data_IF_509989049742
#
_entry.id   IF_509989049742
#
_cell.length_a   1.000
_cell.length_b   1.000
_cell.length_c   1.000
_cell.angle_alpha   90.00
_cell.angle_beta   90.00
_cell.angle_gamma   90.00
#
_symmetry.space_group_name_H-M   'P 1'
#
loop_
_entity.id
_entity.type
_entity.pdbx_description
1 polymer ?
#
# COMPACT_ATOMS: atom_id res chain seq x y z
N UNK A 1 -4.51 26.20 -19.80
CA UNK A 1 -3.68 24.62 -19.69
C UNK A 1 -4.52 23.76 -19.53
N UNK A 2 -4.67 23.14 -20.25
CA UNK A 2 -6.12 21.97 -20.11
C UNK A 2 -5.09 20.82 -19.66
N UNK A 3 -6.13 20.32 -18.63
CA UNK A 3 -6.03 19.05 -17.67
C UNK A 3 -6.00 17.74 -18.65
N UNK A 4 -4.51 17.32 -18.99
CA UNK A 4 -4.70 16.09 -19.87
C UNK A 4 -4.64 14.75 -18.90
N UNK A 5 -5.58 14.83 -18.42
CA UNK A 5 -6.29 13.17 -17.51
C UNK A 5 -6.98 11.69 -19.13
N UNK A 6 -5.22 11.94 -19.11
CA UNK A 6 -5.12 10.66 -20.29
C UNK A 6 -6.02 9.40 -18.99
N UNK A 7 -7.04 9.14 -19.72
CA UNK A 7 -8.04 8.20 -19.91
C UNK A 7 -7.26 6.77 -19.44
N UNK A 8 -6.46 6.48 -18.16
CA UNK A 8 -5.83 5.27 -17.71
C UNK A 8 -6.65 4.18 -17.51
N UNK A 9 -7.42 3.16 -18.15
CA UNK A 9 -8.57 1.94 -17.69
C UNK A 9 -8.48 1.70 -16.07
N UNK A 10 -9.31 1.71 -15.43
CA UNK A 10 -9.41 1.06 -14.19
C UNK A 10 -8.41 -0.23 -13.82
N UNK A 11 -8.58 -0.78 -14.85
CA UNK A 11 -7.82 -2.10 -14.77
C UNK A 11 -5.97 -1.67 -14.66
N UNK A 12 -5.65 -0.55 -15.19
CA UNK A 12 -4.14 0.10 -15.36
C UNK A 12 -4.26 1.02 -13.85
N UNK A 13 -5.25 1.32 -13.58
CA UNK A 13 -4.78 1.72 -12.35
C UNK A 13 -4.71 0.85 -10.60
N UNK A 14 -5.62 -0.15 -11.03
CA UNK A 14 -5.32 -1.26 -10.10
C UNK A 14 -3.96 -2.15 -10.60
N UNK A 15 -3.43 -2.41 -11.63
CA UNK A 15 -2.14 -2.75 -12.23
C UNK A 15 -0.70 -2.18 -11.26
N UNK A 16 -1.40 -0.89 -11.37
CA UNK A 16 -0.14 -0.14 -10.91
C UNK A 16 -0.09 0.22 -9.43
N UNK A 17 -1.56 -0.40 -8.67
CA UNK A 17 -1.39 -0.58 -7.78
C UNK A 17 -0.96 -1.64 -6.73
N UNK A 18 -1.56 -2.27 -7.61
CA UNK A 18 -0.47 -3.90 -7.30
C UNK A 18 1.03 -4.03 -7.41
N UNK A 19 1.46 -3.19 -8.68
CA UNK A 19 2.54 -2.68 -8.66
C UNK A 19 3.87 -2.66 -6.96
N UNK A 20 2.69 -0.93 -7.22
CA UNK A 20 3.15 -0.50 -5.61
C UNK A 20 3.02 -1.30 -4.41
N UNK A 21 2.11 -2.00 -4.45
CA UNK A 21 2.29 -3.02 -3.26
C UNK A 21 3.24 -3.71 -2.77
N UNK A 22 3.48 -4.59 -4.36
CA UNK A 22 4.63 -5.57 -4.27
C UNK A 22 5.87 -5.22 -3.92
N UNK A 23 5.94 -3.69 -4.66
CA UNK A 23 7.21 -3.23 -3.99
C UNK A 23 7.95 -3.00 -2.99
N UNK A 24 6.70 -2.31 -1.92
CA UNK A 24 6.40 -1.90 -0.81
C UNK A 24 7.13 -3.26 0.04
N UNK A 25 5.97 -3.83 0.02
CA UNK A 25 6.25 -5.34 0.53
C UNK A 25 7.52 -6.04 0.37
N UNK A 26 8.12 -6.22 -0.86
CA UNK A 26 9.68 -6.35 -1.12
C UNK A 26 10.80 -5.71 -0.22
N UNK A 27 10.50 -3.66 0.09
CA UNK A 27 11.19 -3.02 0.92
C UNK A 27 10.71 -3.48 2.22
N UNK A 28 9.99 -4.28 2.77
CA UNK A 28 9.66 -4.27 4.33
C UNK A 28 10.07 -5.52 4.15
N UNK A 29 10.17 -6.50 3.52
CA UNK A 29 11.02 -7.69 3.53
C UNK A 29 12.65 -7.61 3.81
N UNK A 30 13.21 -6.66 3.25
CA UNK A 30 14.69 -6.42 3.12
C UNK A 30 14.34 -5.87 4.34
N UNK A 31 13.84 -4.64 4.47
CA UNK A 31 14.37 -3.86 6.02
C UNK A 31 13.76 -4.59 6.98
N UNK A 32 13.45 -5.44 7.26
CA UNK A 32 13.65 -6.68 8.70
C UNK A 32 14.65 -7.39 8.63
N UNK A 33 14.66 -8.49 6.96
CA UNK A 33 15.75 -9.30 6.88
C UNK A 33 17.27 -8.26 7.96
N UNK A 34 17.74 -6.74 7.46
CA UNK A 34 18.77 -6.28 7.84
C UNK A 34 18.55 -5.60 8.96
N UNK A 35 17.43 -5.31 9.60
CA UNK A 35 17.43 -5.55 11.13
C UNK A 35 18.01 -6.37 12.08
N UNK A 36 17.60 -7.88 11.47
CA UNK A 36 17.76 -9.30 12.27
C UNK A 36 19.42 -9.38 11.72
N UNK A 37 19.95 -8.97 10.48
CA UNK A 37 21.22 -9.61 10.38
C UNK A 37 22.20 -8.22 10.96
N UNK A 38 21.70 -6.98 10.94
CA UNK A 38 22.73 -6.09 11.51
C UNK A 38 22.65 -5.94 13.15
N UNK A 39 22.08 -6.73 14.09
CA UNK A 39 21.73 -7.01 15.34
C UNK A 39 22.48 -8.11 15.37
N UNK A 40 23.02 -9.48 14.90
CA UNK A 40 23.67 -10.45 14.99
C UNK A 40 25.40 -9.78 14.49
N UNK A 41 25.28 -9.18 13.32
CA UNK A 41 26.49 -8.85 13.34
C UNK A 41 27.07 -7.62 13.97
N UNK A 42 26.50 -7.11 14.81
CA UNK A 42 26.52 -6.18 16.19
C UNK A 42 27.06 -6.91 17.40
N UNK A 43 26.21 -8.00 17.49
CA UNK A 43 26.78 -8.80 18.52
C UNK A 43 28.26 -9.15 18.39
N UNK A 44 28.17 -9.89 17.14
CA UNK A 44 29.96 -10.49 16.81
C UNK A 44 30.57 -9.84 17.07
N UNK A 45 30.62 -8.38 16.27
CA UNK A 45 31.37 -7.44 15.94
C UNK A 45 32.36 -7.15 17.74
N UNK A 46 31.24 -6.75 18.60
CA UNK A 46 31.69 -6.93 19.96
C UNK A 46 31.92 -7.91 20.99
N UNK A 47 31.72 -9.13 20.66
CA UNK A 47 32.24 -9.92 21.16
C UNK A 47 33.95 -10.07 20.90
N UNK A 48 34.24 -10.51 18.87
CA UNK A 48 35.17 -10.16 18.83
C UNK A 48 36.25 -8.99 19.29
N UNK A 49 35.82 -8.13 19.50
CA UNK A 49 36.60 -6.61 20.01
C UNK A 49 36.76 -6.87 20.97
N UNK A 50 36.05 -7.36 21.83
CA UNK A 50 35.82 -7.82 23.32
C UNK A 50 36.83 -8.54 24.03
N UNK A 51 37.12 -10.33 23.08
CA UNK A 51 38.16 -10.50 23.19
C UNK A 51 39.51 -10.63 22.77
N UNK A 52 39.47 -9.68 21.41
CA UNK A 52 40.93 -9.35 21.70
C UNK A 52 41.50 -8.20 22.33
N UNK A 53 40.65 -7.58 22.82
CA UNK A 53 41.13 -6.39 24.11
C UNK A 53 42.16 -7.33 25.48
N UNK A 54 40.73 -8.24 25.81
CA UNK A 54 41.29 -9.20 27.12
C UNK A 54 42.52 -9.61 26.39
N UNK A 55 42.81 -10.32 25.18
CA UNK A 55 44.35 -11.03 25.01
C UNK A 55 45.16 -9.98 25.04
N UNK A 56 45.02 -8.83 24.66
CA UNK A 56 45.97 -7.91 24.46
C UNK A 56 46.61 -7.33 25.65
N UNK A 57 45.33 -7.43 26.72
CA UNK A 57 45.53 -6.59 28.15
C UNK A 57 46.43 -7.61 28.75
N UNK A 58 45.95 -9.19 28.46
CA UNK A 58 46.99 -10.49 28.98
C UNK A 58 48.31 -11.02 28.81
N UNK A 59 48.62 -10.70 27.39
CA UNK A 59 49.63 -10.63 27.12
C UNK A 59 51.26 -9.58 27.51
N UNK A 60 49.73 -8.02 27.72
CA UNK A 60 50.98 -6.77 28.15
C UNK A 60 51.03 -6.81 29.56
N UNK A 61 50.29 -7.48 30.37
CA UNK A 61 49.86 -7.20 31.64
C UNK A 61 51.36 -7.10 33.07
N UNK A 62 52.56 -8.04 32.26
CA UNK A 62 53.70 -7.94 32.78
C UNK A 62 54.79 -6.96 32.71
N UNK A 63 54.16 -5.86 31.16
CA UNK A 63 55.21 -5.12 30.68
C UNK A 63 54.63 -3.47 31.00
N UNK A 64 53.16 -3.39 31.36
CA UNK A 64 52.37 -2.72 31.47
C UNK A 64 52.14 -2.17 32.81
N UNK A 65 52.15 -0.83 33.20
CA UNK A 65 52.02 -0.65 34.71
C UNK A 65 50.47 -0.10 34.82
N UNK A 66 50.02 -0.59 35.94
CA UNK A 66 48.69 -0.72 36.44
C UNK A 66 47.85 0.66 35.98
N UNK A 67 47.98 1.57 36.13
CA UNK A 67 47.50 2.87 35.70
C UNK A 67 47.46 3.03 34.31
N UNK A 68 48.58 2.64 33.62
CA UNK A 68 47.78 2.47 31.76
C UNK A 68 46.76 1.39 31.36
N UNK A 69 46.50 0.00 32.41
CA UNK A 69 45.52 -0.61 32.21
C UNK A 69 44.28 0.03 32.68
N UNK A 70 44.15 0.68 33.81
CA UNK A 70 43.07 1.65 33.97
C UNK A 70 42.59 2.42 32.88
N UNK A 71 43.24 3.72 32.36
CA UNK A 71 43.56 3.92 31.21
C UNK A 71 42.80 3.53 30.05
N UNK A 72 43.23 2.38 29.89
CA UNK A 72 42.68 1.53 28.46
C UNK A 72 41.11 0.98 28.68
N UNK A 73 41.49 0.31 30.13
CA UNK A 73 39.73 0.10 30.52
C UNK A 73 38.49 0.91 30.19
N UNK A 74 39.28 2.19 30.81
CA UNK A 74 38.20 3.51 30.67
C UNK A 74 37.93 4.03 29.15
N UNK A 75 38.79 4.00 28.71
CA UNK A 75 38.96 3.91 27.00
C UNK A 75 37.92 3.13 26.57
N UNK A 76 38.11 1.68 26.67
CA UNK A 76 36.93 0.38 26.51
C UNK A 76 35.97 1.05 26.42
N UNK A 77 35.58 1.01 27.65
CA UNK A 77 33.97 1.48 28.35
C UNK A 77 33.60 2.45 27.51
N UNK A 78 34.21 3.69 27.42
CA UNK A 78 33.86 5.13 26.75
C UNK A 78 33.08 4.38 24.81
N UNK A 79 34.17 3.96 24.52
CA UNK A 79 34.00 3.05 22.98
C UNK A 79 33.16 2.27 23.08
N UNK A 80 32.60 1.54 24.25
CA UNK A 80 31.67 0.42 23.73
C UNK A 80 29.66 1.60 24.77
N UNK A 81 29.87 2.45 24.87
CA UNK A 81 29.06 3.48 25.14
C UNK A 81 28.28 4.10 23.69
N UNK A 82 29.56 5.11 23.59
CA UNK A 82 29.96 5.40 21.85
C UNK A 82 28.60 4.32 21.00
N UNK A 83 29.53 3.23 20.77
CA UNK A 83 29.18 2.00 19.91
C UNK A 83 27.48 1.68 20.21
N UNK A 84 27.27 1.59 21.60
CA UNK A 84 26.09 1.07 21.97
C UNK A 84 24.59 2.31 21.36
N UNK A 85 25.20 3.69 21.75
CA UNK A 85 24.69 4.83 21.32
C UNK A 85 24.13 4.73 20.06
N UNK A 86 25.00 4.67 19.06
CA UNK A 86 25.03 4.36 17.49
C UNK A 86 24.18 3.67 16.92
N UNK A 87 24.28 2.48 17.69
CA UNK A 87 23.28 0.80 17.53
C UNK A 87 21.91 1.78 18.05
N UNK A 88 21.66 2.05 18.62
CA UNK A 88 19.83 2.32 19.45
C UNK A 88 19.66 3.32 18.66
N UNK A 89 20.44 4.32 18.04
CA UNK A 89 20.22 5.41 16.94
C UNK A 89 19.49 4.79 15.87
N UNK A 90 20.40 4.25 15.01
CA UNK A 90 20.00 3.10 14.06
C UNK A 90 19.10 2.55 13.70
N UNK A 91 18.88 1.38 15.14
CA UNK A 91 17.98 1.15 15.16
C UNK A 91 16.53 1.71 15.21
N UNK A 92 16.41 2.92 15.93
CA UNK A 92 15.23 3.73 15.89
C UNK A 92 14.56 4.00 14.77
N UNK A 93 15.69 4.84 14.24
CA UNK A 93 15.63 5.42 12.79
C UNK A 93 15.27 4.29 11.98
N UNK A 94 15.26 2.84 11.94
CA UNK A 94 14.84 1.56 10.90
C UNK A 94 13.85 1.44 11.34
N UNK A 95 13.41 1.18 13.03
CA UNK A 95 12.22 0.95 13.37
C UNK A 95 10.94 2.05 12.90
N UNK A 96 11.34 3.42 12.40
CA UNK A 96 10.56 4.36 12.25
C UNK A 96 10.06 4.94 10.65
N UNK A 97 11.58 3.65 10.01
CA UNK A 97 11.71 3.65 8.23
C UNK A 97 10.29 2.77 7.73
N UNK A 98 10.92 1.79 8.80
CA UNK A 98 9.75 0.48 9.18
C UNK A 98 8.01 1.04 8.67
N UNK A 99 8.12 1.04 9.87
CA UNK A 99 6.44 1.49 10.70
C UNK A 99 6.02 2.68 9.58
N UNK A 100 6.92 3.68 8.65
CA UNK A 100 6.35 4.36 7.62
C UNK A 100 6.10 3.72 6.63
N UNK A 101 6.68 2.72 6.50
CA UNK A 101 6.71 1.97 4.77
C UNK A 101 5.37 1.07 5.34
N UNK A 102 4.90 0.29 6.72
CA UNK A 102 4.07 -0.56 7.06
C UNK A 102 2.30 0.68 6.99
N UNK A 103 2.75 1.61 7.10
CA UNK A 103 1.44 2.74 6.98
C UNK A 103 1.05 2.93 6.01
N UNK A 104 2.49 3.35 5.00
CA UNK A 104 1.77 3.55 3.98
C UNK A 104 1.42 2.58 2.65
N UNK A 105 2.17 1.39 3.27
CA UNK A 105 0.75 -0.15 2.74
C UNK A 105 0.04 -0.29 2.66
N UNK A 106 -0.71 0.03 4.26
CA UNK A 106 -2.05 -0.04 4.13
C UNK A 106 -2.88 0.59 3.92
N UNK A 107 -2.22 1.98 3.69
CA UNK A 107 -3.39 2.88 3.00
C UNK A 107 -3.43 3.14 1.53
N UNK A 108 -2.30 1.98 0.87
CA UNK A 108 -2.48 1.90 -0.63
C UNK A 108 -3.63 0.73 -0.95
N UNK A 109 -3.37 -0.36 0.40
CA UNK A 109 -4.19 -1.57 0.34
C UNK A 109 -5.82 -1.05 0.54
N UNK A 110 -5.93 -0.21 1.20
CA UNK A 110 -7.73 0.49 1.65
C UNK A 110 -7.77 1.18 0.33
N UNK A 111 -6.55 2.02 0.15
CA UNK A 111 -7.24 2.54 -1.58
C UNK A 111 -7.66 1.75 -2.60
N UNK A 112 -6.96 0.63 -2.68
CA UNK A 112 -7.15 -0.27 -3.93
C UNK A 112 -8.60 -1.29 -3.17
N UNK A 113 -9.26 -1.54 -1.98
CA UNK A 113 -9.85 -1.98 -1.71
C UNK A 113 -11.37 -1.02 -1.95
N UNK A 114 -11.57 0.00 -1.66
CA UNK A 114 -11.97 1.35 -2.33
C UNK A 114 -12.25 1.41 -3.74
N UNK A 115 -11.26 1.14 -4.46
CA UNK A 115 -11.10 1.47 -6.16
C UNK A 115 -12.16 -0.08 -6.50
N UNK A 116 -11.64 -1.11 -5.89
CA UNK A 116 -12.64 -2.50 -6.18
C UNK A 116 -13.50 -2.11 -5.99
N UNK A 117 -13.93 -1.75 -5.23
CA UNK A 117 -15.40 -1.25 -5.00
C UNK A 117 -16.60 -0.74 -5.91
N UNK A 118 -16.03 0.32 -5.67
CA UNK A 118 -16.21 1.46 -7.01
C UNK A 118 -16.47 0.96 -8.23
N UNK A 119 -15.07 0.41 -8.62
CA UNK A 119 -15.83 -0.94 -10.00
C UNK A 119 -16.82 -1.27 -10.10
N UNK A 120 -17.11 -2.39 -9.08
CA UNK A 120 -18.05 -3.26 -8.78
C UNK A 120 -19.65 -2.63 -8.58
N UNK A 121 -19.39 -1.32 -8.43
CA UNK A 121 -21.25 -0.66 -7.78
C UNK A 121 -21.13 -0.17 -9.74
N UNK A 122 -19.67 0.67 -10.65
CA UNK A 122 -20.35 0.96 -11.87
C UNK A 122 -19.88 -0.05 -12.43
N UNK A 123 -19.74 -1.51 -12.62
CA UNK A 123 -20.11 -2.89 -13.67
C UNK A 123 -21.66 -3.08 -13.68
N UNK A 124 -21.82 -3.01 -11.69
CA UNK A 124 -23.70 -3.45 -11.84
C UNK A 124 -24.26 -2.47 -12.21
N UNK A 125 -24.36 -1.31 -12.38
CA UNK A 125 -24.79 0.03 -12.68
C UNK A 125 -25.09 -0.27 -14.38
N UNK A 126 -23.79 -0.44 -15.24
CA UNK A 126 -23.38 -0.78 -16.45
C UNK A 126 -24.28 -1.81 -16.52
N UNK A 127 -24.25 -2.90 -16.06
CA UNK A 127 -25.32 -3.94 -16.56
C UNK A 127 -26.98 -3.81 -16.21
N UNK A 128 -27.15 -3.43 -15.54
CA UNK A 128 -28.83 -3.20 -14.72
C UNK A 128 -29.41 -2.26 -16.05
N UNK A 129 -28.14 -1.38 -15.93
CA UNK A 129 -28.56 0.02 -17.24
C UNK A 129 -29.03 -0.79 -18.52
N UNK A 130 -28.14 -1.66 -19.28
CA UNK A 130 -27.68 -2.04 -20.18
C UNK A 130 -29.10 -3.48 -20.16
N UNK A 131 -29.73 -3.60 -19.22
CA UNK A 131 -30.94 -4.52 -18.91
C UNK A 131 -31.94 -3.63 -19.28
N UNK A 132 -32.30 -2.77 -18.49
CA UNK A 132 -33.17 -1.85 -18.75
C UNK A 132 -33.16 -1.25 -20.33
N UNK A 133 -32.21 -0.96 -20.84
CA UNK A 133 -31.91 -0.46 -22.80
C UNK A 133 -32.69 -2.02 -22.79
N UNK A 134 -32.32 -2.70 -23.25
CA UNK A 134 -32.99 -4.03 -23.93
C UNK A 134 -34.31 -4.21 -23.30
N UNK A 135 -35.06 -4.42 -22.42
CA UNK A 135 -36.14 -4.24 -21.81
C UNK A 135 -36.67 -2.93 -22.37
N UNK A 136 -36.80 -1.82 -22.30
CA UNK A 136 -37.47 -1.02 -23.04
C UNK A 136 -36.96 -1.01 -24.62
N UNK A 137 -36.26 -1.43 -25.05
CA UNK A 137 -36.29 -1.35 -26.75
C UNK A 137 -37.35 -2.78 -26.69
N UNK A 138 -37.96 -3.28 -26.10
CA UNK A 138 -38.29 -4.79 -26.28
C UNK A 138 -40.07 -4.45 -26.06
N UNK A 139 -40.34 -3.11 -25.43
CA UNK A 139 -41.71 -2.80 -25.40
C UNK A 139 -42.46 -1.70 -26.06
N UNK A 140 -41.44 -1.21 -27.15
CA UNK A 140 -41.70 -0.23 -28.05
C UNK A 140 -42.78 -1.38 -29.19
N UNK A 141 -43.07 -1.88 -28.98
CA UNK A 141 -44.38 -2.64 -30.48
C UNK A 141 -44.48 -1.21 -31.68
N UNK A 142 -44.08 -1.08 -32.88
CA UNK A 142 -44.96 -0.54 -33.49
C UNK A 142 -46.31 -0.59 -33.58
N UNK A 143 -46.76 0.83 -32.78
CA UNK A 143 -47.90 0.90 -33.09
C UNK A 143 -48.40 2.40 -33.47
N UNK A 144 -47.50 3.09 -33.68
CA UNK A 144 -47.65 4.65 -34.22
C UNK A 144 -47.27 5.47 -35.36
N UNK A 145 -47.02 4.57 -36.64
CA UNK A 145 -47.14 5.09 -37.62
C UNK A 145 -48.23 4.21 -38.44
N UNK A 146 -49.65 3.97 -38.74
CA UNK A 146 -51.17 4.29 -38.97
C UNK A 146 -52.02 4.57 -38.79
N UNK A 147 -52.11 5.76 -37.96
CA UNK A 147 -52.72 6.33 -36.91
C UNK A 147 -52.87 7.76 -37.52
N UNK A 148 -52.76 8.11 -38.86
CA UNK A 148 -52.52 9.34 -39.18
C UNK A 148 -53.39 9.59 -40.57
N UNK A 149 -54.73 9.49 -41.01
CA UNK A 149 -55.45 9.47 -41.54
C UNK A 149 -57.04 8.79 -41.24
N UNK A 150 -57.64 9.29 -40.68
CA UNK A 150 -59.30 9.52 -41.17
C UNK A 150 -60.22 10.32 -39.54
N UNK A 151 -60.95 11.31 -39.44
CA UNK A 151 -61.59 12.36 -39.15
C UNK A 151 -62.80 11.41 -38.40
N UNK A 152 -63.05 12.07 -37.08
CA UNK A 152 -64.04 12.21 -36.27
C UNK A 152 -64.86 10.97 -36.10
N UNK A 153 -65.64 10.63 -35.20
CA UNK A 153 -66.94 9.73 -35.14
C UNK A 153 -66.96 10.32 -33.05
N UNK A 154 -67.59 10.84 -32.34
CA UNK A 154 -67.42 10.86 -31.24
C UNK A 154 -68.59 9.98 -30.60
N UNK A 155 -68.42 9.31 -29.81
CA UNK A 155 -69.27 8.38 -29.02
C UNK A 155 -70.45 8.89 -28.36
N UNK A 156 -71.00 10.31 -28.94
CA UNK A 156 -72.39 10.48 -28.86
C UNK A 156 -73.43 9.61 -30.23
N UNK A 157 -72.50 9.57 -31.37
CA UNK A 157 -73.16 9.06 -32.57
C UNK A 157 -73.60 7.15 -32.63
N UNK A 158 -72.73 6.65 -31.70
CA UNK A 158 -73.07 5.25 -31.28
C UNK A 158 -74.23 4.57 -30.54
N UNK A 159 -74.49 5.83 -29.59
CA UNK A 159 -75.39 5.86 -28.96
C UNK A 159 -77.10 5.72 -29.48
N UNK A 160 -76.99 6.68 -30.62
CA UNK A 160 -78.42 6.85 -31.35
C UNK A 160 -78.93 5.68 -31.95
N UNK A 161 -77.75 5.15 -32.65
CA UNK A 161 -78.44 3.62 -33.01
C UNK A 161 -78.84 2.59 -32.54
N UNK A 162 -78.64 2.61 -31.47
CA UNK A 162 -79.21 1.37 -30.37
C UNK A 162 -80.60 1.64 -29.47
N UNK A 163 -81.37 2.68 -29.87
CA UNK A 163 -82.64 3.56 -29.55
C UNK A 163 -83.51 3.17 -30.72
#
# INVERSE_FOLDING_TARGET
MGILFSKKSVRQAILELEQQIEEKEKTIKYLKKRKESASDIFFKSITAISIGAISILWVCKETISYLYILRIIALFIILCIVITLLYYGNKRLCNYRLNKNIMVMEVLKEKQRKNIENLKKETKYDETHGIIKRYVKHVTPKEEEEALDRPDETVVDKLVRLI
#
